data_IF_988079294915
#
_entry.id   IF_988079294915
#
_cell.length_a   1.000
_cell.length_b   1.000
_cell.length_c   1.000
_cell.angle_alpha   90.00
_cell.angle_beta   90.00
_cell.angle_gamma   90.00
#
_symmetry.space_group_name_H-M   'P 1'
#
loop_
_entity.id
_entity.type
_entity.pdbx_description
1 polymer ?
#
# COMPACT_ATOMS: atom_id res chain seq x y z
N UNK A 1 7.75 -3.86 26.12
CA UNK A 1 7.37 -4.65 24.53
C UNK A 1 8.19 -3.13 23.63
N UNK A 2 9.68 -2.98 24.63
CA UNK A 2 10.96 -1.80 23.99
C UNK A 2 11.90 -2.50 23.14
N UNK A 3 11.43 -4.01 22.58
CA UNK A 3 12.77 -4.30 21.86
C UNK A 3 12.68 -5.04 20.45
N UNK A 4 11.72 -5.15 19.67
CA UNK A 4 11.17 -5.25 18.26
C UNK A 4 11.49 -4.65 17.63
N UNK A 5 11.69 -2.88 17.60
CA UNK A 5 11.36 -1.96 16.43
C UNK A 5 12.85 -1.34 16.25
N UNK A 6 13.77 -1.94 16.23
CA UNK A 6 15.06 -1.75 16.13
C UNK A 6 16.30 -2.44 14.58
N UNK A 7 15.17 -3.70 14.57
CA UNK A 7 15.77 -4.54 13.44
C UNK A 7 15.75 -4.60 12.01
N UNK A 8 14.57 -3.36 11.27
CA UNK A 8 14.65 -3.05 10.30
C UNK A 8 15.73 -2.30 9.51
N UNK A 9 16.84 -1.75 10.02
CA UNK A 9 16.98 -0.10 9.42
C UNK A 9 18.45 -0.75 8.78
N UNK A 10 19.05 -1.83 8.76
CA UNK A 10 20.58 -2.37 8.39
C UNK A 10 20.43 -3.60 7.30
N UNK A 11 20.07 -2.95 6.31
CA UNK A 11 20.54 -3.84 4.65
C UNK A 11 20.05 -3.04 3.33
N UNK A 12 20.90 -2.28 2.95
CA UNK A 12 20.96 -1.46 2.08
C UNK A 12 22.02 -1.87 1.41
N UNK A 13 22.63 -3.12 0.36
CA UNK A 13 24.02 -2.96 -0.49
C UNK A 13 23.89 -1.60 -1.34
N UNK A 14 25.69 -1.22 -1.39
CA UNK A 14 26.08 -0.17 -2.18
C UNK A 14 25.72 -0.31 -3.55
N UNK A 15 26.14 1.00 -4.12
CA UNK A 15 27.11 1.08 -5.86
C UNK A 15 25.70 0.82 -6.72
N UNK A 16 26.35 1.93 -8.19
CA UNK A 16 27.28 2.36 -8.15
C UNK A 16 26.95 3.96 -9.39
N UNK A 17 27.60 5.25 -9.46
CA UNK A 17 27.07 6.02 -10.24
C UNK A 17 27.82 6.64 -11.29
N UNK A 18 26.32 7.29 -12.13
CA UNK A 18 27.19 7.75 -13.19
C UNK A 18 26.11 7.23 -14.61
N UNK A 19 26.21 7.81 -15.72
CA UNK A 19 26.92 9.27 -16.16
C UNK A 19 25.67 10.30 -16.43
N UNK A 20 26.44 11.57 -16.15
CA UNK A 20 26.47 13.07 -16.90
C UNK A 20 26.38 12.74 -17.75
N UNK A 21 25.77 13.69 -18.80
CA UNK A 21 25.53 13.92 -20.26
C UNK A 21 26.23 15.68 -20.74
N UNK A 22 27.25 15.17 -21.02
CA UNK A 22 27.80 16.67 -22.10
C UNK A 22 28.46 16.44 -23.38
N UNK A 23 27.63 16.81 -24.49
CA UNK A 23 28.32 16.73 -26.03
C UNK A 23 29.75 17.32 -25.55
N UNK A 24 30.34 17.55 -27.42
CA UNK A 24 29.92 17.89 -28.58
C UNK A 24 31.48 17.12 -29.51
N UNK A 25 31.04 16.88 -30.52
CA UNK A 25 32.75 16.69 -31.53
C UNK A 25 32.19 15.52 -32.90
N UNK A 26 32.06 16.39 -34.12
CA UNK A 26 32.55 15.34 -35.40
C UNK A 26 33.58 14.61 -35.57
N UNK A 27 33.05 13.94 -36.81
CA UNK A 27 33.51 13.70 -37.94
C UNK A 27 34.24 12.16 -38.42
N UNK A 28 34.31 11.64 -39.93
CA UNK A 28 34.11 10.80 -39.99
C UNK A 28 35.54 9.49 -40.34
N UNK A 29 34.87 8.32 -40.87
CA UNK A 29 35.07 7.28 -42.06
C UNK A 29 34.86 5.99 -41.93
N UNK A 30 34.20 5.49 -43.26
CA UNK A 30 34.25 4.16 -43.84
C UNK A 30 34.16 2.73 -42.72
N UNK A 31 33.21 1.96 -43.23
CA UNK A 31 33.78 0.04 -43.00
C UNK A 31 32.19 -0.54 -43.43
N UNK A 32 31.75 -0.62 -44.52
CA UNK A 32 31.09 -1.99 -44.90
C UNK A 32 30.86 -3.09 -43.94
N UNK A 33 29.64 -3.78 -43.65
CA UNK A 33 28.93 -4.82 -44.64
C UNK A 33 27.88 -5.40 -44.40
N UNK A 34 27.26 -6.37 -45.19
CA UNK A 34 25.95 -6.49 -44.31
C UNK A 34 25.12 -8.16 -44.12
N UNK A 35 23.97 -7.94 -43.63
CA UNK A 35 23.62 -9.60 -43.08
C UNK A 35 21.94 -9.39 -43.93
N UNK A 36 21.78 -10.43 -44.80
CA UNK A 36 20.44 -10.15 -45.78
C UNK A 36 19.48 -10.57 -44.69
N UNK A 37 18.68 -9.71 -45.42
CA UNK A 37 16.59 -9.58 -45.10
C UNK A 37 15.92 -11.01 -45.75
N UNK A 38 15.60 -11.87 -44.28
CA UNK A 38 14.37 -12.46 -45.08
C UNK A 38 13.11 -12.43 -44.83
N UNK A 39 12.30 -11.61 -45.40
CA UNK A 39 10.66 -12.06 -45.58
C UNK A 39 9.71 -12.73 -44.45
N UNK A 40 8.75 -11.67 -44.19
CA UNK A 40 7.69 -12.09 -43.78
C UNK A 40 6.69 -13.78 -43.59
N UNK A 41 6.61 -14.35 -42.43
CA UNK A 41 5.77 -15.30 -43.06
C UNK A 41 4.47 -15.22 -41.56
N UNK A 42 3.64 -14.98 -42.16
CA UNK A 42 2.05 -15.19 -41.34
C UNK A 42 1.68 -15.92 -40.00
N UNK A 43 1.89 -15.27 -38.69
CA UNK A 43 1.27 -16.14 -37.81
C UNK A 43 0.43 -14.60 -36.89
N UNK A 44 -0.81 -15.28 -37.69
CA UNK A 44 -2.38 -14.61 -37.32
C UNK A 44 -2.28 -15.05 -36.05
N UNK A 45 -1.65 -14.51 -34.86
CA UNK A 45 -2.09 -15.23 -33.23
C UNK A 45 -3.19 -14.53 -33.30
N UNK A 46 -4.45 -14.92 -33.21
CA UNK A 46 -5.61 -14.22 -32.38
C UNK A 46 -5.09 -14.94 -31.15
N UNK A 47 -5.07 -13.64 -30.24
CA UNK A 47 -4.74 -13.42 -28.79
C UNK A 47 -6.26 -13.89 -28.50
N UNK A 48 -6.12 -14.97 -28.25
CA UNK A 48 -7.26 -15.54 -27.10
C UNK A 48 -6.73 -14.90 -26.00
N UNK A 49 -7.53 -14.14 -25.26
CA UNK A 49 -7.68 -13.42 -24.42
C UNK A 49 -7.73 -14.62 -22.93
N UNK A 50 -6.71 -15.24 -22.73
CA UNK A 50 -7.02 -16.16 -21.56
C UNK A 50 -7.04 -15.49 -20.69
N UNK A 51 -8.39 -15.72 -19.82
CA UNK A 51 -9.08 -15.31 -18.91
C UNK A 51 -7.88 -15.49 -17.40
N UNK A 52 -6.83 -14.72 -16.59
CA UNK A 52 -5.72 -15.33 -16.08
C UNK A 52 -6.74 -16.19 -14.70
N UNK A 53 -5.64 -17.05 -13.94
CA UNK A 53 -6.80 -17.44 -12.71
C UNK A 53 -6.74 -16.25 -11.53
N UNK A 54 -7.39 -16.56 -10.81
CA UNK A 54 -7.21 -15.83 -9.22
C UNK A 54 -6.05 -15.58 -8.78
N UNK A 55 -5.22 -16.52 -8.56
CA UNK A 55 -4.25 -16.85 -7.94
C UNK A 55 -3.06 -16.05 -9.23
N UNK A 56 -2.91 -16.27 -10.15
CA UNK A 56 -2.23 -15.43 -11.11
C UNK A 56 -2.28 -14.24 -11.12
N UNK A 57 -3.51 -13.46 -11.51
CA UNK A 57 -4.15 -11.89 -10.45
C UNK A 57 -3.36 -11.55 -9.48
N UNK A 58 -3.76 -12.14 -7.90
CA UNK A 58 -3.02 -11.97 -6.92
C UNK A 58 -1.66 -11.81 -6.89
N UNK A 59 -0.80 -12.77 -7.59
CA UNK A 59 0.76 -12.42 -7.72
C UNK A 59 1.08 -11.78 -8.73
N UNK A 60 0.55 -11.38 -9.95
CA UNK A 60 0.87 -10.32 -10.69
C UNK A 60 0.56 -8.88 -9.69
N UNK A 61 -0.47 -8.79 -8.93
CA UNK A 61 -0.61 -7.59 -8.27
C UNK A 61 0.43 -7.25 -6.71
N UNK A 62 0.79 -8.34 -6.56
CA UNK A 62 1.62 -8.87 -5.37
C UNK A 62 3.01 -8.23 -6.09
N UNK A 63 3.30 -8.29 -7.42
CA UNK A 63 4.81 -7.99 -8.08
C UNK A 63 4.58 -6.56 -8.58
N UNK A 64 3.06 -6.24 -8.63
CA UNK A 64 2.89 -4.85 -9.24
C UNK A 64 3.47 -4.06 -8.45
N UNK A 65 2.86 -3.92 -7.00
CA UNK A 65 3.00 -3.41 -5.63
C UNK A 65 4.27 -3.35 -5.17
N UNK A 66 4.90 -4.44 -5.14
CA UNK A 66 6.45 -4.33 -4.58
C UNK A 66 7.56 -3.50 -5.53
N UNK A 67 7.42 -3.74 -6.49
CA UNK A 67 7.92 -2.47 -7.52
C UNK A 67 7.63 -1.05 -7.58
N UNK A 68 6.49 -0.58 -6.49
CA UNK A 68 5.55 0.61 -6.61
C UNK A 68 6.77 1.19 -5.99
N UNK A 69 7.14 2.97 -6.34
CA UNK A 69 7.39 3.66 -5.33
C UNK A 69 6.93 3.93 -3.85
N UNK A 70 7.03 3.91 -2.79
CA UNK A 70 6.80 4.54 -1.68
C UNK A 70 5.97 5.88 -1.75
N UNK A 71 4.99 5.43 -0.81
CA UNK A 71 4.08 7.44 -0.88
C UNK A 71 5.59 8.05 0.35
N UNK A 72 4.60 9.17 0.15
CA UNK A 72 5.42 10.60 0.65
C UNK A 72 5.50 10.09 2.39
N UNK A 73 6.06 10.68 3.26
CA UNK A 73 5.70 10.64 4.67
C UNK A 73 4.54 11.35 5.18
N UNK A 74 4.44 12.74 4.73
CA UNK A 74 3.26 13.46 4.90
C UNK A 74 1.75 12.75 3.93
N UNK A 75 1.41 11.80 3.24
CA UNK A 75 0.67 11.57 2.75
C UNK A 75 -0.35 10.38 3.44
N UNK A 76 -1.77 10.53 3.87
CA UNK A 76 -2.40 9.38 4.29
C UNK A 76 -2.74 7.89 3.93
N UNK A 77 -2.06 6.78 4.29
CA UNK A 77 -1.93 5.56 3.94
C UNK A 77 -3.48 5.24 3.00
N UNK A 78 -4.33 5.69 4.00
CA UNK A 78 -5.80 4.90 3.84
C UNK A 78 -6.61 5.84 2.39
N UNK A 79 -6.42 7.05 2.48
CA UNK A 79 -6.45 7.94 1.10
C UNK A 79 -5.47 7.12 -0.21
N UNK A 80 -4.59 6.73 0.12
CA UNK A 80 -3.54 6.29 -0.77
C UNK A 80 -4.17 4.87 -1.43
N UNK A 81 -4.56 3.81 -0.71
CA UNK A 81 -5.03 2.93 -0.93
C UNK A 81 -6.73 2.79 -1.65
N UNK A 82 -7.41 3.75 -1.25
CA UNK A 82 -8.81 4.32 -1.53
C UNK A 82 -8.48 4.69 -3.13
N UNK A 83 -7.63 5.60 -3.31
CA UNK A 83 -7.05 6.14 -4.75
C UNK A 83 -6.91 4.65 -5.76
N UNK A 84 -6.04 4.20 -5.20
CA UNK A 84 -5.55 2.61 -6.16
C UNK A 84 -5.65 1.34 -6.02
N UNK A 85 -7.54 1.74 -5.18
CA UNK A 85 -7.98 0.13 -5.24
C UNK A 85 -8.50 -0.38 -6.87
N UNK A 86 -8.48 0.40 -7.27
CA UNK A 86 -8.66 -0.11 -9.19
C UNK A 86 -7.68 -0.85 -9.43
N UNK A 87 -6.54 -0.29 -8.62
CA UNK A 87 -4.88 -0.98 -9.27
C UNK A 87 -4.52 -1.91 -9.05
N UNK A 88 -5.09 -1.96 -7.38
CA UNK A 88 -4.49 -3.24 -6.45
C UNK A 88 -6.20 -3.62 -5.12
N UNK A 89 -7.23 -4.14 -6.39
CA UNK A 89 -8.24 -4.84 -5.68
C UNK A 89 -8.25 -5.86 -4.33
N UNK A 90 -7.24 -6.63 -4.34
CA UNK A 90 -7.04 -7.92 -3.59
C UNK A 90 -5.99 -6.92 -2.13
N UNK A 91 -5.40 -6.19 -2.57
CA UNK A 91 -4.54 -5.62 -1.35
C UNK A 91 -5.19 -4.34 -0.96
N UNK A 92 -5.72 -3.74 -1.86
CA UNK A 92 -6.59 -2.32 -1.33
C UNK A 92 -7.91 -3.24 -0.20
N UNK A 93 -8.44 -3.97 -0.35
CA UNK A 93 -9.04 -4.77 1.24
C UNK A 93 -8.44 -5.40 2.14
N UNK A 94 -7.25 -5.89 2.15
CA UNK A 94 -6.18 -6.08 3.25
C UNK A 94 -6.13 -5.05 3.58
N UNK A 95 -5.21 -4.26 3.10
CA UNK A 95 -4.61 -2.70 3.85
C UNK A 95 -5.62 -2.10 4.63
N UNK A 96 -7.31 -2.25 4.19
CA UNK A 96 -8.38 -0.79 4.83
C UNK A 96 -8.73 -1.86 6.01
N UNK A 97 -8.55 -3.55 6.14
CA UNK A 97 -8.84 -4.46 6.90
C UNK A 97 -7.77 -3.62 8.40
N UNK A 98 -6.51 -3.97 7.42
CA UNK A 98 -5.06 -3.48 8.99
C UNK A 98 -4.69 -1.92 9.64
N UNK A 99 -4.89 -1.02 8.18
CA UNK A 99 -4.60 -0.09 8.19
C UNK A 99 -5.58 0.53 9.12
N UNK A 100 -7.11 0.30 9.63
CA UNK A 100 -8.16 1.08 10.59
C UNK A 100 -7.57 0.30 11.92
N UNK A 101 -6.98 -0.69 11.76
CA UNK A 101 -6.40 -0.61 13.53
C UNK A 101 -5.77 -0.17 14.32
N UNK A 102 -6.24 0.50 15.55
CA UNK A 102 -5.29 1.89 16.40
C UNK A 102 -3.80 0.61 16.76
N UNK A 103 -2.84 1.46 16.63
CA UNK A 103 -1.63 0.63 17.18
C UNK A 103 -1.43 0.90 19.27
N UNK A 104 -2.88 1.41 19.30
CA UNK A 104 -2.97 1.66 21.16
C UNK A 104 -4.09 1.16 21.77
N UNK A 105 -3.82 0.96 23.34
CA UNK A 105 -5.50 1.31 23.32
C UNK A 105 -5.89 2.56 23.77
N UNK A 106 -5.15 3.53 23.43
CA UNK A 106 -5.88 4.85 22.90
C UNK A 106 -7.38 4.95 22.97
N UNK A 107 -7.90 4.27 22.21
CA UNK A 107 -8.84 4.84 21.71
C UNK A 107 -10.27 3.89 22.72
N UNK A 108 -9.86 3.04 23.13
CA UNK A 108 -10.70 2.27 24.50
C UNK A 108 -10.99 3.07 25.14
N UNK A 109 -9.61 3.47 26.22
CA UNK A 109 -9.59 4.31 27.05
C UNK A 109 -10.16 5.62 26.94
N UNK A 110 -9.76 5.80 26.13
CA UNK A 110 -11.09 6.95 25.82
C UNK A 110 -12.46 6.78 25.62
N UNK A 111 -12.73 6.00 25.34
CA UNK A 111 -14.37 5.66 25.61
C UNK A 111 -14.78 5.06 27.30
N UNK A 112 -13.76 4.08 27.83
CA UNK A 112 -14.18 3.98 29.46
C UNK A 112 -13.90 5.03 30.15
N UNK A 113 -12.72 6.46 29.94
CA UNK A 113 -12.73 7.80 30.48
C UNK A 113 -14.62 8.16 30.38
N UNK A 114 -15.01 8.13 29.24
CA UNK A 114 -16.57 9.15 29.15
C UNK A 114 -17.45 8.11 30.00
N UNK A 115 -17.08 6.46 29.75
CA UNK A 115 -18.23 5.67 30.60
C UNK A 115 -17.75 6.15 32.02
N UNK A 116 -16.56 6.69 32.74
CA UNK A 116 -16.53 6.82 33.79
C UNK A 116 -17.46 8.45 34.27
N UNK A 117 -17.58 8.82 33.26
CA UNK A 117 -17.66 10.42 32.95
C UNK A 117 -19.97 9.96 33.48
N UNK A 118 -20.11 9.23 32.58
CA UNK A 118 -21.56 8.60 32.81
C UNK A 118 -21.89 7.61 33.88
N UNK A 119 -21.21 6.79 34.60
CA UNK A 119 -21.11 6.03 35.68
C UNK A 119 -20.54 7.40 36.85
N UNK A 120 -21.48 7.77 37.38
CA UNK A 120 -21.06 8.62 38.50
C UNK A 120 -21.86 8.14 39.90
N UNK A 121 -20.67 8.22 40.90
CA UNK A 121 -21.42 7.29 42.44
C UNK A 121 -22.79 8.26 42.18
N UNK A 122 -23.49 9.41 42.31
CA UNK A 122 -24.83 9.61 42.09
C UNK A 122 -25.42 8.82 41.17
N UNK A 123 -25.51 8.22 40.23
CA UNK A 123 -25.72 7.84 38.85
C UNK A 123 -25.74 6.35 39.19
N UNK A 124 -25.41 5.56 40.68
CA UNK A 124 -24.92 4.20 40.14
C UNK A 124 -26.65 3.34 40.15
N UNK A 125 -27.39 3.60 40.03
CA UNK A 125 -28.65 3.04 39.99
C UNK A 125 -28.81 2.73 38.39
N UNK A 126 -27.92 3.16 37.34
CA UNK A 126 -27.66 3.08 35.58
C UNK A 126 -27.52 1.10 35.76
N UNK A 127 -28.63 0.50 34.45
CA UNK A 127 -28.41 -0.45 34.31
C UNK A 127 -27.51 -0.65 33.52
N UNK A 128 -26.59 -1.62 33.41
CA UNK A 128 -25.90 -1.71 31.93
C UNK A 128 -26.35 -1.31 30.56
N UNK A 129 -27.05 -1.43 30.04
CA UNK A 129 -27.57 -1.95 28.83
C UNK A 129 -27.98 0.13 28.53
N UNK A 130 -28.13 0.39 29.46
CA UNK A 130 -28.69 1.80 29.82
C UNK A 130 -27.19 2.91 29.79
N UNK A 131 -26.32 2.40 30.49
CA UNK A 131 -24.43 3.09 29.96
C UNK A 131 -23.91 2.81 28.96
N UNK A 132 -23.97 1.19 28.09
CA UNK A 132 -23.85 1.17 26.85
C UNK A 132 -24.66 2.20 25.80
N UNK A 133 -26.11 2.50 25.96
CA UNK A 133 -26.50 3.76 25.29
C UNK A 133 -25.87 5.24 25.23
N UNK A 134 -25.59 5.52 27.08
CA UNK A 134 -25.11 6.75 27.07
C UNK A 134 -24.19 6.92 26.59
N UNK A 135 -22.83 6.03 26.68
CA UNK A 135 -21.79 5.77 26.31
C UNK A 135 -21.57 5.87 24.83
N UNK A 136 -22.45 5.48 23.73
CA UNK A 136 -22.36 5.06 22.19
C UNK A 136 -22.90 6.60 21.86
N UNK A 137 -24.02 6.99 22.29
CA UNK A 137 -24.52 8.29 22.48
C UNK A 137 -23.05 9.39 22.42
N UNK A 138 -22.96 9.83 23.61
CA UNK A 138 -21.66 10.51 23.98
C UNK A 138 -20.43 10.35 23.27
N UNK A 139 -20.08 9.15 22.17
CA UNK A 139 -19.01 9.28 20.88
C UNK A 139 -19.52 9.24 19.96
N UNK A 140 -21.01 9.73 19.90
CA UNK A 140 -21.22 9.10 18.25
C UNK A 140 -22.25 10.41 17.94
N UNK A 141 -22.39 10.96 18.91
CA UNK A 141 -22.82 12.59 18.71
C UNK A 141 -21.62 13.53 18.79
#
# INVERSE_FOLDING_TARGET
>A
MEEIVAEIALSRPSTPPGPVHVGEGEGPDAGTTPVPKKKNLLGKRAATAATLTDEQKVESEMTMYLQEMAIDGEEDPLTWWKTNEKRFPFRAKLARKYLCICATSTRSERVFSTGGSVVTPIRSLLKPDKVNKLVFLARNL
#
